data_IF_767506216346
#
_entry.id   IF_767506216346
#
_cell.length_a   1.000
_cell.length_b   1.000
_cell.length_c   1.000
_cell.angle_alpha   90.00
_cell.angle_beta   90.00
_cell.angle_gamma   90.00
#
_symmetry.space_group_name_H-M   'P 1'
#
loop_
_entity.id
_entity.type
_entity.pdbx_description
1 polymer ?
#
# COMPACT_ATOMS: atom_id res chain seq x y z
N UNK A 1 14.37 -3.42 -28.09
CA UNK A 1 14.44 -2.29 -26.98
C UNK A 1 13.21 -1.76 -26.08
N UNK A 2 12.60 -2.66 -25.67
CA UNK A 2 10.94 -2.10 -25.03
C UNK A 2 11.41 -1.58 -23.67
N UNK A 3 10.78 -0.51 -23.42
CA UNK A 3 11.38 0.94 -22.05
C UNK A 3 10.49 0.42 -21.18
N UNK A 4 11.22 0.58 -19.79
CA UNK A 4 10.49 0.06 -18.53
C UNK A 4 9.62 1.20 -17.96
N UNK A 5 8.25 1.31 -18.65
CA UNK A 5 7.69 2.62 -18.57
C UNK A 5 6.51 2.13 -17.46
N UNK A 6 6.30 0.76 -17.64
CA UNK A 6 4.80 0.65 -16.57
C UNK A 6 5.45 0.58 -14.99
N UNK A 7 6.56 0.15 -14.54
CA UNK A 7 6.85 0.80 -13.09
C UNK A 7 6.95 2.20 -12.76
N UNK A 8 7.30 2.84 -13.65
CA UNK A 8 7.40 4.60 -13.52
C UNK A 8 5.53 5.12 -13.65
N UNK A 9 4.79 4.38 -14.60
CA UNK A 9 3.44 4.61 -14.70
C UNK A 9 3.13 4.18 -13.32
N UNK A 10 2.86 2.79 -12.29
CA UNK A 10 2.57 2.44 -11.09
C UNK A 10 3.19 3.64 -10.28
N UNK A 11 4.27 3.76 -10.23
CA UNK A 11 4.86 4.52 -8.95
C UNK A 11 3.84 6.38 -8.92
N UNK A 12 3.77 6.74 -10.10
CA UNK A 12 2.92 7.80 -10.62
C UNK A 12 1.47 7.70 -9.84
N UNK A 13 0.71 6.40 -10.38
CA UNK A 13 -0.86 6.20 -10.28
C UNK A 13 -0.75 6.67 -8.18
N UNK A 14 0.58 5.33 -7.26
CA UNK A 14 0.83 5.60 -6.16
C UNK A 14 0.31 6.81 -5.60
N UNK A 15 1.50 7.46 -6.07
CA UNK A 15 1.64 8.90 -5.66
C UNK A 15 0.34 9.80 -5.76
N UNK A 16 -0.32 9.86 -6.93
CA UNK A 16 -1.45 10.68 -7.04
C UNK A 16 -3.12 9.60 -6.35
N UNK A 17 -2.79 8.71 -5.60
CA UNK A 17 -3.71 7.73 -4.81
C UNK A 17 -3.41 8.92 -2.74
N UNK A 18 -1.99 8.61 -2.77
CA UNK A 18 -1.54 9.37 -1.57
C UNK A 18 -1.90 10.56 -1.54
N UNK A 19 -1.83 11.45 -2.68
CA UNK A 19 -2.40 13.02 -2.63
C UNK A 19 -4.20 12.95 -2.53
N UNK A 20 -4.32 12.04 -3.45
CA UNK A 20 -6.39 12.08 -2.93
C UNK A 20 -6.57 12.11 -1.48
N UNK A 21 -5.96 10.82 -0.71
CA UNK A 21 -5.81 10.33 0.32
C UNK A 21 -5.74 11.54 1.48
N UNK A 22 -5.06 12.53 1.24
CA UNK A 22 -4.26 13.51 2.15
C UNK A 22 -5.56 14.62 1.86
N UNK A 23 -6.03 14.71 0.46
CA UNK A 23 -6.76 15.78 0.38
C UNK A 23 -8.40 15.20 1.16
N UNK A 24 -8.41 13.94 1.06
CA UNK A 24 -9.92 13.36 1.82
C UNK A 24 -9.94 13.52 3.16
N UNK A 25 -8.50 13.33 3.39
CA UNK A 25 -8.32 13.57 5.42
C UNK A 25 -8.92 14.88 5.65
N UNK A 26 -7.63 15.89 4.81
CA UNK A 26 -8.00 17.49 5.19
C UNK A 26 -9.37 17.62 5.14
N UNK A 27 -10.21 17.30 3.86
CA UNK A 27 -11.53 17.85 3.68
C UNK A 27 -12.46 17.37 4.89
N UNK A 28 -12.31 16.45 5.58
CA UNK A 28 -13.48 15.48 6.49
C UNK A 28 -12.74 16.39 7.76
N UNK A 29 -11.59 16.43 8.51
CA UNK A 29 -11.09 17.16 9.08
C UNK A 29 -11.94 18.84 9.65
N UNK A 30 -12.09 19.23 8.21
CA UNK A 30 -12.45 20.81 7.75
C UNK A 30 -13.79 20.36 8.03
N UNK A 31 -14.48 19.85 7.61
CA UNK A 31 -16.12 19.82 7.98
C UNK A 31 -16.75 19.25 9.04
N UNK A 32 -15.88 18.33 10.17
CA UNK A 32 -16.02 18.17 11.64
C UNK A 32 -15.54 19.06 12.35
N UNK A 33 -14.68 19.97 12.37
CA UNK A 33 -14.11 21.77 12.52
C UNK A 33 -15.33 22.46 11.87
N UNK A 34 -15.94 22.42 11.31
CA UNK A 34 -16.71 23.26 10.86
C UNK A 34 -18.39 22.90 11.82
N UNK A 35 -18.31 21.52 11.89
CA UNK A 35 -19.66 21.68 12.42
C UNK A 35 -19.61 21.67 14.32
N UNK A 36 -18.31 21.46 14.84
CA UNK A 36 -17.78 22.10 16.21
C UNK A 36 -17.92 23.71 16.30
N UNK A 37 -17.90 24.19 14.93
CA UNK A 37 -17.25 26.09 15.46
C UNK A 37 -18.71 26.26 14.78
N UNK A 38 -20.13 25.65 14.61
CA UNK A 38 -20.99 25.97 14.07
C UNK A 38 -21.67 26.35 15.55
N UNK A 39 -22.06 28.06 15.91
CA UNK A 39 -22.53 28.34 16.70
C UNK A 39 -24.13 27.72 16.64
N UNK A 40 -24.12 26.55 17.93
CA UNK A 40 -25.43 26.33 18.04
C UNK A 40 -26.20 27.40 18.09
N UNK A 41 -27.54 27.78 17.52
CA UNK A 41 -28.17 28.90 17.29
C UNK A 41 -28.60 29.13 18.48
N UNK A 42 -28.11 29.96 19.76
CA UNK A 42 -28.47 29.98 21.19
C UNK A 42 -29.43 29.78 21.51
N UNK A 43 -30.07 28.91 21.69
CA UNK A 43 -31.94 28.90 21.83
C UNK A 43 -32.74 29.62 23.12
N UNK A 44 -33.11 30.80 22.50
CA UNK A 44 -33.89 31.32 23.95
C UNK A 44 -34.16 30.59 24.67
N UNK A 45 -34.38 30.98 26.13
CA UNK A 45 -35.00 30.44 27.08
C UNK A 45 -36.38 30.63 26.89
N UNK A 46 -36.89 29.00 26.63
CA UNK A 46 -38.23 29.22 26.29
C UNK A 46 -39.37 29.59 27.33
N UNK A 47 -39.23 30.33 28.49
CA UNK A 47 -39.74 30.90 29.52
C UNK A 47 -40.13 31.87 29.39
N UNK A 48 -38.92 33.06 29.05
CA UNK A 48 -39.24 34.42 28.70
C UNK A 48 -38.47 35.07 27.21
N UNK A 49 -38.31 33.88 26.38
CA UNK A 49 -37.63 34.02 25.04
C UNK A 49 -36.14 34.87 25.23
N UNK A 50 -35.36 35.11 26.19
CA UNK A 50 -34.50 35.99 26.08
C UNK A 50 -32.83 35.11 25.70
N UNK A 51 -32.50 35.40 25.21
CA UNK A 51 -30.57 34.93 24.91
C UNK A 51 -29.83 34.79 26.39
N UNK A 52 -29.89 35.96 26.91
CA UNK A 52 -29.13 36.36 28.39
C UNK A 52 -28.95 35.62 29.51
N UNK A 53 -29.26 34.09 29.30
CA UNK A 53 -29.23 33.09 30.38
C UNK A 53 -30.11 31.62 29.81
N UNK A 54 -29.56 30.55 30.46
CA UNK A 54 -30.28 29.52 30.29
C UNK A 54 -31.06 29.30 31.10
N UNK A 55 -32.07 28.04 30.36
CA UNK A 55 -33.60 27.97 31.36
C UNK A 55 -33.56 28.08 32.55
N UNK A 56 -32.35 27.68 33.50
CA UNK A 56 -32.42 26.96 34.79
C UNK A 56 -32.26 28.32 35.20
N UNK A 57 -31.61 29.59 35.08
CA UNK A 57 -31.52 30.46 35.22
C UNK A 57 -32.34 31.57 35.12
N UNK A 58 -33.47 31.26 34.56
CA UNK A 58 -34.39 32.31 33.90
C UNK A 58 -35.23 32.63 35.31
N UNK A 59 -35.10 34.42 35.56
CA UNK A 59 -35.44 35.11 36.49
C UNK A 59 -37.26 35.10 36.22
N UNK A 60 -37.37 34.47 35.26
CA UNK A 60 -39.32 34.11 35.60
C UNK A 60 -39.54 32.68 36.08
N UNK A 61 -38.78 31.81 36.70
CA UNK A 61 -39.16 30.64 36.86
C UNK A 61 -39.56 30.99 38.30
N UNK A 62 -41.01 30.88 38.77
CA UNK A 62 -41.50 31.26 39.62
C UNK A 62 -40.78 29.86 40.89
N UNK A 63 -39.91 30.57 41.66
CA UNK A 63 -39.59 29.76 42.72
C UNK A 63 -40.59 29.16 43.92
N UNK A 64 -40.64 27.88 43.54
CA UNK A 64 -41.81 26.88 44.04
C UNK A 64 -42.59 27.61 45.42
N UNK A 65 -43.63 28.07 45.17
CA UNK A 65 -44.80 28.50 46.20
C UNK A 65 -46.18 28.64 45.91
N UNK A 66 -45.88 29.76 45.69
CA UNK A 66 -47.76 30.27 45.76
C UNK A 66 -48.17 31.51 44.78
N UNK A 67 -49.51 30.62 44.33
CA UNK A 67 -50.67 31.33 43.82
C UNK A 67 -50.69 31.25 42.41
N UNK A 68 -52.04 30.13 42.24
CA UNK A 68 -52.18 29.84 40.73
C UNK A 68 -52.12 28.55 40.19
N UNK A 69 -52.74 27.47 40.48
CA UNK A 69 -53.11 26.60 39.88
C UNK A 69 -54.25 27.32 38.69
N UNK A 70 -54.21 26.86 37.31
CA UNK A 70 -55.60 27.22 36.57
C UNK A 70 -55.74 25.90 36.22
N UNK A 71 -56.96 25.33 36.36
CA UNK A 71 -57.86 23.98 35.95
C UNK A 71 -57.38 24.04 34.63
N UNK A 72 -55.93 23.28 34.08
CA UNK A 72 -55.95 22.88 32.79
C UNK A 72 -56.79 21.78 32.21
N UNK A 73 -58.32 21.59 31.71
CA UNK A 73 -58.25 20.30 30.78
C UNK A 73 -56.93 20.08 30.60
N UNK A 74 -57.30 18.73 30.85
CA UNK A 74 -55.84 17.93 30.16
C UNK A 74 -56.61 17.76 28.65
N UNK A 75 -55.97 17.79 27.46
CA UNK A 75 -56.35 17.35 26.14
C UNK A 75 -56.26 16.23 26.04
N UNK A 76 -57.45 15.10 26.19
CA UNK A 76 -57.30 13.84 26.19
C UNK A 76 -57.35 13.37 24.92
N UNK A 77 -56.02 14.04 23.89
CA UNK A 77 -55.68 13.35 22.84
C UNK A 77 -54.27 13.19 22.26
N UNK A 78 -53.43 13.40 23.05
CA UNK A 78 -52.46 12.85 23.19
C UNK A 78 -51.36 11.91 23.18
N UNK A 79 -52.38 10.79 23.18
CA UNK A 79 -51.81 9.23 23.79
C UNK A 79 -51.51 8.38 22.01
N UNK A 80 -52.39 8.91 21.35
CA UNK A 80 -52.18 8.40 19.91
C UNK A 80 -51.04 9.24 18.89
N UNK A 81 -50.79 10.09 19.29
CA UNK A 81 -49.92 10.83 18.27
C UNK A 81 -47.92 9.92 18.84
N UNK A 82 -48.33 9.98 20.20
CA UNK A 82 -46.93 9.53 20.69
C UNK A 82 -46.77 8.18 20.76
N UNK A 83 -47.74 7.04 20.64
CA UNK A 83 -47.92 5.96 20.07
C UNK A 83 -47.47 5.92 18.94
N UNK A 84 -47.68 6.53 17.69
CA UNK A 84 -46.90 6.36 16.30
C UNK A 84 -46.29 6.48 15.93
N UNK A 85 -45.81 8.19 16.48
CA UNK A 85 -44.12 8.31 16.84
C UNK A 85 -43.14 7.24 17.34
N UNK A 86 -43.35 6.60 18.66
CA UNK A 86 -43.01 5.82 19.17
C UNK A 86 -42.50 4.26 18.16
N UNK A 87 -43.92 3.99 17.75
CA UNK A 87 -43.43 2.78 16.79
C UNK A 87 -42.95 3.16 15.45
N UNK A 88 -43.08 4.02 14.98
CA UNK A 88 -41.99 4.91 13.72
C UNK A 88 -40.65 4.66 14.13
N UNK A 89 -40.28 5.37 15.34
CA UNK A 89 -38.94 4.98 15.81
C UNK A 89 -38.37 3.97 15.80
N UNK A 90 -39.32 2.62 16.68
CA UNK A 90 -38.79 1.35 16.88
C UNK A 90 -38.55 0.48 15.42
N UNK A 91 -39.43 0.98 14.47
CA UNK A 91 -39.23 0.76 13.15
C UNK A 91 -38.14 1.21 12.48
N UNK A 92 -38.12 2.31 12.14
CA UNK A 92 -36.65 3.20 11.96
C UNK A 92 -35.52 2.15 12.43
N UNK A 93 -35.38 2.02 13.71
CA UNK A 93 -34.18 1.12 14.38
C UNK A 93 -33.68 0.06 13.88
N UNK A 94 -34.83 -0.77 13.67
CA UNK A 94 -35.05 -2.09 12.97
C UNK A 94 -34.58 -2.22 11.46
N UNK A 95 -34.97 -1.20 10.95
CA UNK A 95 -34.56 -1.03 9.62
C UNK A 95 -32.98 -0.80 9.65
N UNK A 96 -32.82 -0.19 10.04
CA UNK A 96 -30.86 0.78 10.02
C UNK A 96 -30.51 -0.64 11.08
N UNK A 97 -30.64 -1.33 12.13
CA UNK A 97 -30.02 -2.80 12.13
C UNK A 97 -30.08 -3.61 11.54
N UNK A 98 -30.86 -3.69 10.43
CA UNK A 98 -31.33 -4.69 9.71
C UNK A 98 -30.21 -4.36 8.08
N UNK A 99 -30.22 -3.08 7.94
CA UNK A 99 -29.76 -2.37 7.18
C UNK A 99 -27.58 -2.63 7.16
N UNK A 100 -27.55 -2.06 8.70
CA UNK A 100 -25.98 -2.55 9.01
C UNK A 100 -25.58 -4.31 9.09
N UNK A 101 -26.91 -5.20 9.28
CA UNK A 101 -26.54 -6.46 8.77
C UNK A 101 -25.94 -7.12 7.67
N UNK A 102 -27.08 -6.20 6.92
CA UNK A 102 -26.88 -6.59 5.32
C UNK A 102 -25.24 -6.48 4.99
N UNK A 103 -24.74 -5.07 5.15
CA UNK A 103 -23.59 -3.99 5.07
C UNK A 103 -22.67 -5.42 5.67
N UNK A 104 -22.41 -5.79 6.66
CA UNK A 104 -21.30 -6.19 7.47
C UNK A 104 -21.52 -7.74 6.69
N UNK A 105 -22.57 -8.14 6.40
CA UNK A 105 -22.25 -9.46 5.23
C UNK A 105 -21.72 -9.56 4.20
N UNK A 106 -22.35 -8.78 2.99
CA UNK A 106 -21.70 -8.17 2.04
C UNK A 106 -20.10 -8.10 2.05
N UNK A 107 -19.60 -6.85 3.06
CA UNK A 107 -18.48 -6.65 3.57
C UNK A 107 -17.10 -8.00 3.79
N UNK A 108 -17.83 -9.12 4.35
CA UNK A 108 -17.94 -9.89 5.13
C UNK A 108 -17.43 -11.25 3.26
N UNK A 109 -18.16 -10.82 2.64
CA UNK A 109 -18.53 -11.92 1.21
C UNK A 109 -17.34 -10.70 0.09
N UNK A 110 -17.17 -9.74 0.36
CA UNK A 110 -16.18 -8.67 -0.31
C UNK A 110 -14.88 -9.32 -0.56
N UNK A 111 -14.57 -9.73 1.14
CA UNK A 111 -13.79 -9.84 1.60
C UNK A 111 -12.98 -10.81 1.07
N UNK A 112 -13.90 -12.04 1.31
CA UNK A 112 -13.55 -13.05 1.56
C UNK A 112 -13.22 -13.40 -0.56
N UNK A 113 -13.78 -13.14 -1.41
CA UNK A 113 -13.40 -12.23 -2.48
C UNK A 113 -12.39 -12.02 -2.86
N UNK A 114 -11.93 -11.16 -2.50
CA UNK A 114 -10.42 -10.46 -2.45
C UNK A 114 -9.43 -11.44 -2.04
N UNK A 115 -9.62 -12.12 -0.93
CA UNK A 115 -8.96 -13.27 -0.85
C UNK A 115 -8.44 -14.24 -1.53
N UNK A 116 -9.82 -14.53 -2.56
CA UNK A 116 -9.81 -15.88 -2.88
C UNK A 116 -8.70 -14.99 -4.49
N UNK A 117 -9.14 -14.17 -4.66
CA UNK A 117 -8.26 -13.33 -6.05
C UNK A 117 -7.42 -13.34 -6.15
N UNK A 118 -6.71 -12.74 -4.50
CA UNK A 118 -5.43 -12.72 -4.13
C UNK A 118 -4.29 -14.11 -4.58
N UNK A 119 -4.91 -14.52 -3.61
CA UNK A 119 -4.52 -16.29 -3.50
C UNK A 119 -4.20 -17.07 -5.02
N UNK A 120 -5.50 -16.68 -6.24
CA UNK A 120 -5.03 -17.09 -7.10
C UNK A 120 -4.22 -16.38 -8.73
N UNK A 121 -4.27 -15.03 -7.96
CA UNK A 121 -3.02 -14.43 -8.49
C UNK A 121 -1.41 -14.55 -8.30
N UNK A 122 -1.40 -14.89 -6.83
CA UNK A 122 -0.22 -15.43 -6.55
C UNK A 122 -0.13 -16.79 -7.21
N UNK A 123 -0.72 -18.05 -6.83
CA UNK A 123 -0.64 -18.86 -7.84
C UNK A 123 -0.52 -18.81 -9.13
N UNK A 124 -0.89 -18.10 -9.80
CA UNK A 124 -0.57 -17.65 -11.45
C UNK A 124 0.99 -17.31 -11.09
N UNK A 125 1.13 -16.12 -10.60
CA UNK A 125 2.23 -15.50 -10.35
C UNK A 125 3.45 -16.57 -10.11
N UNK A 126 3.58 -17.47 -9.30
CA UNK A 126 4.79 -18.79 -8.82
C UNK A 126 4.30 -19.77 -10.02
N UNK A 127 3.58 -20.13 -10.42
CA UNK A 127 3.57 -21.07 -12.12
C UNK A 127 4.14 -20.55 -13.17
N UNK A 128 4.01 -19.02 -13.38
CA UNK A 128 5.23 -18.45 -14.40
C UNK A 128 6.01 -18.29 -14.43
N UNK A 129 7.04 -17.84 -12.42
CA UNK A 129 8.06 -17.77 -12.08
C UNK A 129 8.86 -19.06 -12.36
N UNK A 130 7.93 -20.15 -12.29
CA UNK A 130 8.37 -21.51 -12.29
C UNK A 130 8.99 -21.75 -13.66
N UNK A 131 8.20 -21.05 -14.50
CA UNK A 131 8.06 -21.94 -15.87
C UNK A 131 9.34 -21.10 -16.47
N UNK A 132 9.43 -19.72 -16.33
CA UNK A 132 10.66 -19.26 -16.59
C UNK A 132 11.79 -19.45 -15.98
N UNK A 133 11.79 -19.46 -14.83
CA UNK A 133 13.00 -20.00 -13.95
C UNK A 133 13.50 -21.42 -14.84
N UNK A 134 12.72 -22.00 -15.27
CA UNK A 134 13.04 -23.74 -16.04
C UNK A 134 13.46 -23.27 -17.57
N UNK A 135 13.22 -21.95 -18.45
CA UNK A 135 13.25 -21.68 -19.17
C UNK A 135 14.79 -21.00 -19.34
N UNK A 136 15.24 -20.30 -17.97
CA UNK A 136 16.58 -20.02 -18.10
C UNK A 136 17.32 -20.80 -17.59
N UNK A 137 17.30 -21.87 -16.87
CA UNK A 137 18.07 -23.12 -16.40
C UNK A 137 18.36 -23.88 -17.73
N UNK A 138 17.74 -23.83 -18.77
CA UNK A 138 17.90 -24.50 -20.24
C UNK A 138 18.49 -23.68 -21.30
N UNK A 139 18.50 -22.64 -21.39
CA UNK A 139 19.14 -21.28 -22.07
C UNK A 139 20.61 -21.35 -21.05
N UNK A 140 21.39 -21.12 -20.07
CA UNK A 140 22.32 -21.30 -19.42
C UNK A 140 22.88 -22.94 -20.10
N UNK A 141 22.24 -24.18 -19.70
CA UNK A 141 23.10 -25.22 -20.03
C UNK A 141 23.38 -24.78 -21.89
N UNK A 142 22.84 -24.33 -22.16
CA UNK A 142 22.44 -24.27 -23.81
C UNK A 142 23.89 -23.28 -24.12
N UNK A 143 23.60 -22.56 -23.71
CA UNK A 143 24.73 -21.41 -23.25
C UNK A 143 26.15 -22.15 -23.35
N UNK A 144 26.28 -22.70 -21.80
CA UNK A 144 27.38 -23.17 -21.49
C UNK A 144 28.23 -24.85 -22.34
N UNK A 145 27.05 -25.19 -22.88
CA UNK A 145 27.35 -26.21 -24.24
C UNK A 145 28.12 -25.59 -25.22
N UNK A 146 27.68 -24.50 -25.78
CA UNK A 146 28.02 -23.40 -26.86
C UNK A 146 29.35 -22.88 -26.50
N UNK A 147 29.92 -22.40 -25.47
CA UNK A 147 31.07 -21.82 -24.92
C UNK A 147 32.26 -23.01 -24.83
N UNK A 148 31.88 -24.16 -24.27
CA UNK A 148 32.62 -25.58 -24.24
C UNK A 148 32.67 -25.99 -25.35
N UNK A 149 31.99 -25.52 -26.71
CA UNK A 149 32.08 -26.46 -28.10
C UNK A 149 33.16 -25.08 -28.98
N UNK A 150 33.00 -23.52 -28.80
CA UNK A 150 34.10 -22.66 -28.95
C UNK A 150 35.10 -22.90 -29.08
N UNK A 151 35.71 -23.11 -27.34
CA UNK A 151 36.78 -23.73 -27.09
C UNK A 151 37.58 -24.70 -27.63
N UNK A 152 36.97 -25.71 -27.94
CA UNK A 152 37.27 -27.25 -28.70
C UNK A 152 37.46 -26.89 -29.83
N UNK A 153 36.92 -25.78 -30.38
CA UNK A 153 37.05 -25.52 -31.99
C UNK A 153 38.14 -24.69 -32.28
N UNK A 154 38.43 -23.50 -31.20
CA UNK A 154 39.51 -22.42 -31.26
C UNK A 154 41.13 -23.48 -31.08
N UNK A 155 40.90 -24.77 -30.13
CA UNK A 155 41.89 -25.75 -30.14
C UNK A 155 42.86 -26.38 -31.12
N UNK A 156 41.32 -26.43 -32.32
CA UNK A 156 41.66 -27.82 -33.34
C UNK A 156 42.20 -26.62 -34.46
N UNK A 157 41.86 -25.36 -34.46
CA UNK A 157 42.24 -24.59 -35.52
C UNK A 157 43.48 -23.71 -35.39
N UNK A 158 44.00 -23.79 -34.02
CA UNK A 158 45.48 -23.05 -33.43
C UNK A 158 46.06 -24.62 -34.34
N UNK A 159 46.97 -24.48 -35.36
CA UNK A 159 48.19 -25.24 -35.22
C UNK A 159 49.37 -25.22 -34.30
N UNK A 160 48.76 -26.93 -33.27
CA UNK A 160 49.78 -26.86 -32.66
C UNK A 160 51.30 -27.61 -33.16
N UNK A 161 51.74 -26.14 -33.38
CA UNK A 161 53.38 -26.35 -33.47
C UNK A 161 54.00 -27.69 -32.78
N UNK A 162 54.48 -28.91 -33.28
CA UNK A 162 55.11 -29.56 -32.25
C UNK A 162 56.30 -28.95 -32.05
N UNK A 163 56.61 -28.41 -30.44
CA UNK A 163 57.97 -27.77 -30.28
C UNK A 163 59.02 -29.08 -30.47
N UNK A 164 59.44 -29.50 -31.66
CA UNK A 164 60.75 -30.88 -32.10
C UNK A 164 61.77 -29.82 -31.61
N UNK A 165 62.07 -29.99 -30.37
CA UNK A 165 63.67 -29.99 -29.67
C UNK A 165 64.62 -30.63 -30.79
N UNK A 166 65.19 -30.22 -31.68
CA UNK A 166 65.82 -31.05 -32.27
C UNK A 166 67.11 -31.11 -31.27
N UNK A 167 67.50 -32.18 -30.35
CA UNK A 167 69.01 -32.58 -30.14
C UNK A 167 69.71 -32.80 -31.76
N UNK A 168 70.73 -31.81 -32.36
CA UNK A 168 71.61 -32.41 -32.88
C UNK A 168 72.88 -31.00 -33.25
N UNK A 169 73.52 -31.46 -32.08
CA UNK A 169 75.45 -31.75 -32.30
C UNK A 169 75.55 -30.88 -32.94
N UNK A 170 76.01 -29.48 -32.59
CA UNK A 170 78.15 -29.14 -32.90
C UNK A 170 78.68 -29.51 -31.80
N UNK A 171 79.68 -30.21 -31.66
CA UNK A 171 80.77 -29.92 -30.98
C UNK A 171 82.29 -29.20 -31.88
N UNK A 172 82.67 -28.04 -31.04
CA UNK A 172 83.67 -27.51 -31.19
C UNK A 172 84.36 -26.88 -29.76
N UNK A 173 85.76 -28.22 -29.15
CA UNK A 173 86.29 -27.39 -28.18
C UNK A 173 87.34 -26.50 -28.86
N UNK A 174 87.81 -25.61 -27.90
CA UNK A 174 89.10 -25.10 -27.31
C UNK A 174 88.96 -23.74 -26.32
N UNK A 175 89.65 -23.87 -25.43
CA UNK A 175 90.20 -22.75 -24.88
C UNK A 175 89.91 -22.75 -23.54
N UNK A 176 90.61 -22.63 -22.70
CA UNK A 176 90.72 -22.79 -21.29
C UNK A 176 90.79 -20.77 -20.87
N UNK A 177 90.31 -21.02 -19.46
CA UNK A 177 90.13 -19.26 -18.64
C UNK A 177 89.48 -18.78 -17.95
N UNK A 178 89.26 -19.17 -16.65
CA UNK A 178 88.50 -18.66 -15.68
C UNK A 178 88.71 -17.36 -15.58
N UNK A 179 88.81 -16.33 -14.65
CA UNK A 179 87.47 -15.62 -14.61
C UNK A 179 87.73 -13.97 -14.31
N UNK A 180 86.99 -13.00 -14.69
CA UNK A 180 87.66 -11.45 -14.25
C UNK A 180 86.04 -10.65 -14.02
N UNK A 181 86.07 -10.10 -12.52
CA UNK A 181 84.82 -9.14 -12.24
C UNK A 181 85.93 -7.75 -12.98
N UNK A 182 84.74 -7.22 -13.40
CA UNK A 182 85.24 -5.24 -13.32
C UNK A 182 83.83 -5.06 -13.61
N UNK A 183 82.84 -4.32 -12.80
CA UNK A 183 83.04 -3.09 -12.20
C UNK A 183 82.77 -1.63 -13.42
N UNK A 184 81.34 -1.35 -13.29
CA UNK A 184 81.50 0.05 -13.31
C UNK A 184 81.73 1.02 -14.68
N UNK A 185 80.18 1.04 -15.35
CA UNK A 185 79.50 2.88 -15.04
C UNK A 185 78.51 3.53 -16.14
N UNK A 186 78.23 4.05 -16.05
CA UNK A 186 77.18 5.22 -16.26
C UNK A 186 76.82 5.31 -17.71
N UNK A 187 75.77 5.88 -18.24
CA UNK A 187 74.84 6.87 -17.63
C UNK A 187 73.34 7.18 -17.88
#
# INVERSE_FOLDING_TARGET
MYILNDGMNMKAEIAAMERRLEELEMNQMQEVQAISQTPLQAMPCAICLSYEHLVKECPTIPAEREMFAPQYKQPAQAPQQASILEQAMVNLSKFVGDFIGAQKATNAQLNQRINSVESSLIKRMDEVQNDLSQKLDILQDSISRLANLNTVQEKEKSPSQPYQNSMSIHEMEAGEGEPSQKREAKK
#
